data_IF_763788958602
#
_entry.id   IF_763788958602
#
_cell.length_a   1.000
_cell.length_b   1.000
_cell.length_c   1.000
_cell.angle_alpha   90.00
_cell.angle_beta   90.00
_cell.angle_gamma   90.00
#
_symmetry.space_group_name_H-M   'P 1'
#
loop_
_entity.id
_entity.type
_entity.pdbx_description
1 polymer ?
#
# COMPACT_ATOMS: atom_id res chain seq x y z
N UNK A 1 -27.44 23.42 7.89
CA UNK A 1 -26.15 23.53 7.61
C UNK A 1 -25.37 23.83 6.83
N UNK A 2 -24.95 25.75 6.80
CA UNK A 2 -24.05 26.13 6.46
C UNK A 2 -22.34 25.21 5.85
N UNK A 3 -23.19 24.28 4.49
CA UNK A 3 -21.83 24.28 3.61
C UNK A 3 -20.61 25.27 3.44
N UNK A 4 -19.76 25.28 4.68
CA UNK A 4 -18.51 25.79 4.60
C UNK A 4 -17.41 25.51 3.04
N UNK A 5 -17.66 25.79 2.09
CA UNK A 5 -17.69 25.59 1.08
C UNK A 5 -15.40 25.63 0.85
N UNK A 6 -15.31 26.69 1.08
CA UNK A 6 -14.16 27.48 1.88
C UNK A 6 -13.34 26.51 2.65
N UNK A 7 -13.52 26.10 3.65
CA UNK A 7 -13.40 24.93 4.90
C UNK A 7 -12.81 23.31 3.96
N UNK A 8 -13.96 23.22 3.20
CA UNK A 8 -14.05 21.74 2.46
C UNK A 8 -12.95 22.14 1.58
N UNK A 9 -12.77 22.94 0.78
CA UNK A 9 -11.36 23.03 -0.01
C UNK A 9 -10.54 22.94 0.60
N UNK A 10 -10.42 24.07 1.21
CA UNK A 10 -8.73 23.67 2.34
C UNK A 10 -8.12 22.70 2.97
N UNK A 11 -9.39 21.67 3.30
CA UNK A 11 -9.02 20.43 3.98
C UNK A 11 -8.98 19.63 3.09
N UNK A 12 -9.62 19.38 1.76
CA UNK A 12 -9.32 18.46 -0.16
C UNK A 12 -8.28 18.63 -0.07
N UNK A 13 -7.63 20.09 -0.44
CA UNK A 13 -6.22 20.46 -0.63
C UNK A 13 -5.20 19.65 0.08
N UNK A 14 -5.45 20.49 1.02
CA UNK A 14 -4.00 19.43 2.29
C UNK A 14 -4.25 18.06 2.03
N UNK A 15 -5.90 17.34 1.80
CA UNK A 15 -5.51 15.88 2.29
C UNK A 15 -4.98 14.98 0.43
N UNK A 16 -5.32 16.01 -0.41
CA UNK A 16 -4.59 15.95 -1.63
C UNK A 16 -3.31 15.79 -2.08
N UNK A 17 -2.53 16.50 -1.35
CA UNK A 17 -1.22 17.28 -0.95
C UNK A 17 -0.59 16.16 -0.21
N UNK A 18 -1.12 15.55 0.99
CA UNK A 18 -0.43 14.40 1.79
C UNK A 18 -0.61 13.13 1.33
N UNK A 19 -1.90 13.24 0.67
CA UNK A 19 -1.85 12.00 0.12
C UNK A 19 -1.28 11.62 -1.57
N UNK A 20 -0.78 12.70 -1.74
CA UNK A 20 0.59 12.89 -3.24
C UNK A 20 2.19 12.50 -2.33
N UNK A 21 2.36 13.18 -1.45
CA UNK A 21 3.53 12.75 -0.98
C UNK A 21 3.87 11.19 0.07
N UNK A 22 2.28 11.20 0.74
CA UNK A 22 2.68 9.48 1.10
C UNK A 22 2.44 8.20 -0.26
N UNK A 23 1.58 8.23 -1.17
CA UNK A 23 1.89 7.64 -2.18
C UNK A 23 3.23 7.97 -2.91
N UNK A 24 3.82 8.60 -3.19
CA UNK A 24 5.10 8.49 -3.65
C UNK A 24 6.43 7.86 -2.66
N UNK A 25 6.37 8.21 -1.45
CA UNK A 25 6.90 8.04 -0.42
C UNK A 25 6.99 6.17 -0.63
N UNK A 26 5.72 6.05 -0.21
CA UNK A 26 5.21 4.24 -0.43
C UNK A 26 6.03 3.80 -1.20
N UNK A 27 5.47 4.15 -2.86
CA UNK A 27 6.47 3.63 -4.04
C UNK A 27 7.76 3.53 -4.13
N UNK A 28 8.41 4.04 -3.49
CA UNK A 28 9.73 4.13 -3.51
C UNK A 28 10.53 3.12 -2.26
N UNK A 29 9.70 3.00 -1.27
CA UNK A 29 10.19 1.91 -0.28
C UNK A 29 9.11 0.83 -0.81
N UNK A 30 8.39 -0.05 -1.59
CA UNK A 30 8.04 -0.80 -2.27
C UNK A 30 8.76 -1.07 -3.53
N UNK A 31 9.12 -0.10 -4.03
CA UNK A 31 10.68 -0.84 -4.59
C UNK A 31 11.89 -1.72 -4.55
N UNK A 32 11.93 -1.10 -3.06
CA UNK A 32 13.36 -1.63 -2.28
C UNK A 32 12.69 -3.17 -2.09
N UNK A 33 11.14 -2.84 -0.54
CA UNK A 33 10.81 -3.99 -0.51
C UNK A 33 10.53 -5.41 -1.33
N UNK A 34 10.48 -4.84 -2.65
CA UNK A 34 9.67 -6.00 -3.45
C UNK A 34 11.19 -6.46 -4.08
N UNK A 35 11.98 -5.97 -4.16
CA UNK A 35 13.09 -5.93 -4.80
C UNK A 35 14.09 -7.33 -3.88
N UNK A 36 14.14 -6.78 -2.06
CA UNK A 36 14.06 -7.46 -0.67
C UNK A 36 13.18 -9.03 -1.19
N UNK A 37 11.94 -8.78 -1.06
CA UNK A 37 11.40 -10.06 -1.02
C UNK A 37 11.39 -10.85 -2.72
N UNK A 38 11.68 -10.64 -3.89
CA UNK A 38 12.23 -11.56 -5.18
C UNK A 38 13.39 -12.03 -4.48
N UNK A 39 14.49 -11.64 -4.12
CA UNK A 39 15.71 -12.06 -3.73
C UNK A 39 15.84 -12.97 -2.91
N UNK A 40 14.55 -12.72 -1.55
CA UNK A 40 14.54 -13.50 -0.63
C UNK A 40 14.22 -15.23 -1.12
N UNK A 41 13.15 -14.76 -1.73
CA UNK A 41 12.15 -15.83 -2.91
C UNK A 41 12.74 -16.63 -3.52
N UNK A 42 13.74 -16.48 -4.24
CA UNK A 42 15.09 -16.68 -4.76
C UNK A 42 15.50 -17.27 -4.04
N UNK A 43 16.38 -17.24 -3.55
CA UNK A 43 17.34 -17.94 -2.21
C UNK A 43 16.16 -19.25 -1.95
N UNK A 44 15.29 -19.13 -1.52
CA UNK A 44 14.47 -20.20 -0.96
C UNK A 44 14.21 -21.04 -1.91
N UNK A 45 14.11 -20.72 -3.07
CA UNK A 45 13.74 -21.65 -4.02
C UNK A 45 15.15 -22.51 -4.48
N UNK A 46 16.15 -21.98 -4.72
CA UNK A 46 17.57 -22.87 -4.81
C UNK A 46 18.09 -23.54 -4.16
N UNK A 47 17.64 -23.15 -2.62
CA UNK A 47 17.86 -24.07 -1.35
C UNK A 47 16.52 -25.51 -1.50
N UNK A 48 16.00 -24.94 -2.06
CA UNK A 48 14.71 -26.39 -2.33
C UNK A 48 14.99 -27.16 -3.49
N UNK A 49 15.56 -26.39 -4.26
CA UNK A 49 16.11 -27.27 -5.65
C UNK A 49 17.13 -27.86 -5.50
N UNK A 50 18.02 -27.29 -4.20
CA UNK A 50 19.49 -28.63 -3.82
C UNK A 50 19.00 -29.63 -2.58
N UNK A 51 17.57 -29.70 -1.90
CA UNK A 51 17.01 -30.51 -1.15
C UNK A 51 17.61 -30.25 0.45
N UNK A 52 17.54 -29.00 0.72
CA UNK A 52 17.73 -28.35 1.69
C UNK A 52 16.81 -28.37 2.60
N UNK A 53 15.34 -27.54 1.94
CA UNK A 53 14.20 -27.59 2.67
C UNK A 53 13.04 -27.66 1.91
N UNK A 54 12.60 -27.44 2.08
CA UNK A 54 10.89 -28.39 1.44
C UNK A 54 9.89 -26.79 1.81
N UNK A 55 9.45 -26.15 0.65
CA UNK A 55 8.80 -25.01 0.72
C UNK A 55 7.48 -25.85 0.48
N UNK A 56 6.24 -25.01 1.59
CA UNK A 56 4.90 -25.66 1.67
C UNK A 56 4.22 -24.29 0.61
N UNK A 57 4.03 -24.49 -0.34
CA UNK A 57 3.82 -23.56 -1.71
C UNK A 57 1.86 -22.81 -1.02
N UNK A 58 1.38 -23.87 -0.51
CA UNK A 58 0.02 -23.46 -0.12
C UNK A 58 0.17 -22.65 1.09
N UNK A 59 0.91 -22.71 2.16
CA UNK A 59 0.96 -21.83 2.91
C UNK A 59 1.65 -20.61 2.51
N UNK A 60 2.27 -20.56 1.47
CA UNK A 60 3.14 -19.18 1.35
C UNK A 60 2.00 -18.33 0.50
N UNK A 61 1.15 -18.77 -0.51
CA UNK A 61 0.39 -18.36 -0.73
C UNK A 61 -0.87 -17.75 -0.13
N UNK A 62 -1.17 -18.54 0.97
CA UNK A 62 -2.45 -17.76 1.95
C UNK A 62 -1.57 -17.07 2.66
N UNK A 63 -0.43 -17.09 3.72
CA UNK A 63 0.06 -15.78 3.58
C UNK A 63 0.17 -14.59 2.96
N UNK A 64 0.23 -14.58 1.63
CA UNK A 64 -0.10 -13.46 0.69
C UNK A 64 -1.26 -12.90 0.78
N UNK A 65 -2.76 -13.87 0.70
CA UNK A 65 -4.00 -13.54 0.87
C UNK A 65 -3.81 -12.75 2.43
N UNK A 66 -3.92 -13.37 3.52
CA UNK A 66 -3.90 -13.22 4.48
C UNK A 66 -3.21 -11.35 4.59
N UNK A 67 -1.98 -10.85 3.99
CA UNK A 67 -1.68 -9.60 3.72
C UNK A 67 -2.33 -8.52 3.35
N UNK A 68 -3.01 -9.72 2.44
CA UNK A 68 -3.78 -8.54 1.13
C UNK A 68 -5.13 -8.54 1.67
N UNK A 69 -5.64 -8.86 2.28
CA UNK A 69 -6.68 -8.60 3.21
C UNK A 69 -6.67 -8.00 4.14
N UNK A 70 -5.88 -7.98 5.15
CA UNK A 70 -5.27 -7.03 6.14
C UNK A 70 -4.72 -5.32 5.29
N UNK A 71 -4.42 -5.40 4.29
CA UNK A 71 -4.22 -3.92 3.46
C UNK A 71 -5.55 -3.34 3.15
N UNK A 72 -6.12 -4.22 3.04
CA UNK A 72 -7.67 -4.04 2.54
C UNK A 72 -8.16 -3.35 3.31
N UNK A 73 -8.36 -4.07 4.45
CA UNK A 73 -9.18 -3.78 5.57
C UNK A 73 -8.70 -2.06 6.16
N UNK A 74 -7.45 -2.17 6.25
CA UNK A 74 -6.71 -0.97 6.75
C UNK A 74 -7.30 -0.09 5.52
N UNK A 75 -7.34 -0.01 4.52
CA UNK A 75 -8.00 1.00 3.28
C UNK A 75 -9.06 1.16 3.84
N UNK A 76 -10.21 0.20 4.13
CA UNK A 76 -11.40 0.32 4.24
C UNK A 76 -11.47 1.25 5.72
N UNK A 77 -11.05 0.79 6.69
CA UNK A 77 -10.55 1.82 7.93
C UNK A 77 -10.55 3.47 7.65
N UNK A 78 -9.01 3.55 6.91
CA UNK A 78 -9.00 4.66 6.70
C UNK A 78 -9.93 5.39 6.23
N UNK A 79 -10.82 4.82 5.00
CA UNK A 79 -11.66 5.64 4.47
C UNK A 79 -13.14 5.82 4.88
N UNK A 80 -13.34 5.27 6.11
CA UNK A 80 -14.60 5.77 7.37
C UNK A 80 -13.92 6.42 8.26
N UNK A 81 -12.93 7.21 8.42
CA UNK A 81 -12.54 8.29 10.01
C UNK A 81 -12.17 9.34 8.89
N UNK A 82 -11.93 9.47 7.65
CA UNK A 82 -11.22 10.68 7.29
C UNK A 82 -12.64 11.82 6.53
N UNK A 83 -12.74 13.27 6.76
CA UNK A 83 -13.11 14.08 6.05
C UNK A 83 -12.76 14.42 4.81
N UNK A 84 -13.13 13.98 3.62
CA UNK A 84 -11.84 14.68 2.34
C UNK A 84 -11.23 13.38 1.98
N UNK A 85 -11.75 12.11 2.09
CA UNK A 85 -10.88 10.90 1.71
C UNK A 85 -11.00 11.04 0.09
N UNK A 86 -11.63 10.97 -0.81
CA UNK A 86 -11.86 11.64 -2.08
C UNK A 86 -10.36 12.15 -3.11
N UNK A 87 -10.48 13.43 -1.65
CA UNK A 87 -8.94 14.17 -2.69
C UNK A 87 -7.57 13.21 -1.96
N UNK A 88 -7.84 12.51 -1.10
CA UNK A 88 -6.24 12.16 -0.16
C UNK A 88 -6.42 10.77 -1.38
N UNK A 89 -7.33 9.92 -1.72
CA UNK A 89 -7.22 8.96 -2.14
C UNK A 89 -6.28 9.32 -3.88
N UNK A 90 -7.46 9.97 -4.43
CA UNK A 90 -6.92 10.76 -5.55
C UNK A 90 -5.36 11.31 -5.80
N UNK A 91 -4.93 12.26 -4.90
CA UNK A 91 -3.28 12.82 -4.24
C UNK A 91 -2.53 11.74 -3.95
N UNK A 92 -2.67 10.73 -3.31
CA UNK A 92 -2.18 8.84 -3.08
C UNK A 92 -2.04 8.16 -4.62
N UNK A 93 -2.77 8.51 -5.26
CA UNK A 93 -3.08 7.33 -6.54
C UNK A 93 -1.94 8.56 -7.74
N UNK A 94 -1.96 9.59 -7.33
CA UNK A 94 -0.90 10.34 -8.26
C UNK A 94 0.18 10.00 -7.72
N UNK A 95 0.34 10.47 -6.49
CA UNK A 95 1.70 10.18 -6.38
C UNK A 95 2.33 8.15 -6.04
N UNK A 96 1.69 7.52 -6.03
CA UNK A 96 2.01 6.29 -6.27
C UNK A 96 2.14 6.38 -7.51
N UNK A 97 1.70 6.73 -8.48
CA UNK A 97 1.54 6.84 -10.09
C UNK A 97 2.96 7.28 -10.53
N UNK A 98 3.41 8.51 -10.10
CA UNK A 98 4.62 8.99 -10.57
C UNK A 98 5.93 8.80 -9.22
N UNK A 99 5.42 7.88 -8.10
CA UNK A 99 6.74 7.97 -7.35
C UNK A 99 7.50 6.11 -7.85
#
# INVERSE_FOLDING_TARGET
MDLNLNAMIGDMGVGGIAGFLTGFAVKKVMKLAMALIGAYLLSLFWLQQKGVITINTDKLFNLTGDLTAQIASLGQKALGILPGTGAFIAGFYLGFSKG
#
